data_IF_913922027340
#
_entry.id   IF_913922027340
#
_cell.length_a   1.000
_cell.length_b   1.000
_cell.length_c   1.000
_cell.angle_alpha   90.00
_cell.angle_beta   90.00
_cell.angle_gamma   90.00
#
_symmetry.space_group_name_H-M   'P 1'
#
loop_
_entity.id
_entity.type
_entity.pdbx_description
1 polymer ?
#
# COMPACT_ATOMS: atom_id res chain seq x y z
N UNK A 1 43.32 -100.77 -34.00
CA UNK A 1 42.93 -99.12 -35.09
C UNK A 1 41.02 -98.62 -35.14
N UNK A 2 40.51 -99.79 -35.30
CA UNK A 2 39.18 -99.31 -35.49
C UNK A 2 38.27 -98.76 -34.36
N UNK A 3 39.05 -98.91 -32.54
CA UNK A 3 38.24 -98.37 -31.86
C UNK A 3 38.45 -97.24 -31.80
N UNK A 4 39.63 -96.85 -31.65
CA UNK A 4 40.48 -95.33 -31.59
C UNK A 4 39.79 -94.18 -32.64
N UNK A 5 38.87 -94.73 -33.68
CA UNK A 5 37.96 -93.98 -34.85
C UNK A 5 36.79 -93.90 -34.40
N UNK A 6 36.06 -94.41 -33.56
CA UNK A 6 34.95 -94.71 -32.77
C UNK A 6 34.69 -93.71 -31.83
N UNK A 7 35.43 -93.59 -30.80
CA UNK A 7 35.51 -92.67 -29.56
C UNK A 7 35.75 -91.25 -30.03
N UNK A 8 36.76 -90.62 -31.12
CA UNK A 8 36.85 -89.58 -31.81
C UNK A 8 35.77 -89.12 -32.74
N UNK A 9 34.65 -89.72 -32.98
CA UNK A 9 34.01 -89.93 -33.58
C UNK A 9 32.47 -89.32 -32.75
N UNK A 10 32.65 -90.05 -31.81
CA UNK A 10 31.50 -89.42 -30.86
C UNK A 10 32.12 -88.06 -30.18
N UNK A 11 32.86 -88.21 -29.79
CA UNK A 11 33.85 -86.69 -29.46
C UNK A 11 33.57 -85.58 -29.95
N UNK A 12 33.82 -85.78 -31.36
CA UNK A 12 33.88 -84.46 -32.40
C UNK A 12 32.11 -84.40 -32.63
N UNK A 13 31.07 -85.36 -32.71
CA UNK A 13 29.96 -84.90 -32.67
C UNK A 13 29.02 -84.16 -31.07
N UNK A 14 29.67 -84.79 -30.05
CA UNK A 14 29.08 -84.33 -28.81
C UNK A 14 29.57 -82.52 -29.07
N UNK A 15 30.78 -82.24 -29.11
CA UNK A 15 31.41 -81.01 -29.13
C UNK A 15 30.65 -80.19 -30.13
N UNK A 16 30.18 -80.86 -31.63
CA UNK A 16 29.26 -79.91 -32.31
C UNK A 16 28.07 -79.86 -31.76
N UNK A 17 27.50 -80.66 -31.34
CA UNK A 17 26.32 -80.79 -30.71
C UNK A 17 25.55 -79.65 -29.21
N UNK A 18 26.99 -79.37 -28.86
CA UNK A 18 27.90 -78.03 -27.20
C UNK A 18 27.17 -76.92 -28.38
N UNK A 19 28.39 -76.94 -29.65
CA UNK A 19 28.44 -75.35 -30.17
C UNK A 19 27.20 -75.49 -31.21
N UNK A 20 25.82 -76.08 -31.34
CA UNK A 20 25.56 -76.11 -31.67
C UNK A 20 24.00 -75.27 -30.98
N UNK A 21 24.07 -76.14 -29.71
CA UNK A 21 23.08 -75.49 -28.52
C UNK A 21 23.90 -73.97 -28.42
N UNK A 22 24.78 -73.73 -28.26
CA UNK A 22 25.49 -72.57 -27.88
C UNK A 22 24.94 -71.49 -28.85
N UNK A 23 24.94 -71.64 -30.58
CA UNK A 23 24.41 -70.73 -31.81
C UNK A 23 22.96 -71.17 -31.32
N UNK A 24 22.34 -71.73 -31.21
CA UNK A 24 20.88 -71.77 -30.37
C UNK A 24 20.37 -70.83 -29.81
N UNK A 25 21.13 -70.82 -28.83
CA UNK A 25 21.01 -69.82 -27.27
C UNK A 25 21.52 -68.24 -27.61
N UNK A 26 22.32 -67.80 -28.61
CA UNK A 26 23.22 -66.84 -28.94
C UNK A 26 21.84 -66.12 -30.11
N UNK A 27 21.60 -66.99 -30.57
CA UNK A 27 20.67 -66.60 -31.67
C UNK A 27 19.24 -66.44 -31.05
N UNK A 28 18.54 -66.67 -30.03
CA UNK A 28 17.88 -66.69 -29.07
C UNK A 28 17.58 -65.02 -28.37
N UNK A 29 19.08 -65.25 -27.84
CA UNK A 29 19.68 -63.70 -26.79
C UNK A 29 19.61 -62.35 -27.98
N UNK A 30 20.06 -62.59 -28.97
CA UNK A 30 20.12 -61.51 -29.96
C UNK A 30 19.00 -61.23 -30.66
N UNK A 31 17.56 -62.61 -30.89
CA UNK A 31 16.41 -61.80 -31.57
C UNK A 31 15.91 -61.20 -29.91
N UNK A 32 16.21 -61.62 -28.58
CA UNK A 32 15.59 -60.72 -27.62
C UNK A 32 16.22 -59.68 -27.81
N UNK A 33 17.12 -59.32 -27.81
CA UNK A 33 17.94 -57.89 -27.77
C UNK A 33 17.46 -57.14 -28.81
N UNK A 34 17.52 -57.51 -30.56
CA UNK A 34 17.14 -56.81 -31.20
C UNK A 34 15.14 -56.60 -30.89
N UNK A 35 14.35 -57.37 -30.40
CA UNK A 35 13.26 -56.72 -29.93
C UNK A 35 13.44 -55.90 -28.80
N UNK A 36 14.06 -56.24 -28.09
CA UNK A 36 14.14 -54.55 -26.69
C UNK A 36 14.45 -53.32 -27.77
N UNK A 37 15.56 -53.30 -28.37
CA UNK A 37 16.62 -52.38 -29.01
C UNK A 37 15.05 -51.69 -29.91
N UNK A 38 14.00 -52.41 -30.78
CA UNK A 38 12.59 -51.63 -31.63
C UNK A 38 12.07 -50.87 -30.27
N UNK A 39 11.54 -51.47 -29.03
CA UNK A 39 10.83 -50.80 -27.99
C UNK A 39 11.87 -49.54 -27.26
N UNK A 40 13.02 -49.68 -26.88
CA UNK A 40 13.05 -48.29 -26.95
C UNK A 40 13.18 -47.50 -27.71
N UNK A 41 13.68 -47.63 -29.43
CA UNK A 41 13.30 -46.66 -30.21
C UNK A 41 11.81 -46.33 -30.29
N UNK A 42 10.98 -47.23 -29.89
CA UNK A 42 9.27 -46.18 -29.90
C UNK A 42 9.46 -45.79 -28.86
N UNK A 43 9.83 -45.84 -27.60
CA UNK A 43 9.66 -45.01 -26.15
C UNK A 43 10.77 -43.86 -26.40
N UNK A 44 11.75 -43.36 -26.70
CA UNK A 44 12.69 -42.58 -27.18
C UNK A 44 11.87 -41.73 -28.60
N UNK A 45 10.86 -42.42 -29.31
CA UNK A 45 10.12 -41.83 -30.60
C UNK A 45 9.08 -41.08 -29.90
N UNK A 46 8.33 -41.62 -28.83
CA UNK A 46 7.27 -41.33 -27.97
C UNK A 46 7.47 -40.29 -26.79
N UNK A 47 8.71 -40.27 -26.15
CA UNK A 47 9.56 -39.23 -25.50
C UNK A 47 9.78 -37.77 -26.22
N UNK A 48 9.95 -37.93 -27.34
CA UNK A 48 10.31 -36.99 -28.41
C UNK A 48 8.89 -36.14 -28.99
N UNK A 49 7.89 -37.14 -28.83
CA UNK A 49 6.85 -36.53 -29.52
C UNK A 49 5.97 -35.83 -28.21
N UNK A 50 6.09 -36.52 -26.92
CA UNK A 50 5.68 -35.44 -25.70
C UNK A 50 6.44 -34.35 -25.71
N UNK A 51 7.81 -34.32 -25.62
CA UNK A 51 8.60 -33.20 -25.75
C UNK A 51 8.30 -32.08 -26.24
N UNK A 52 8.24 -32.47 -27.76
CA UNK A 52 7.57 -31.06 -28.71
C UNK A 52 6.50 -30.80 -28.82
N UNK A 53 5.41 -31.57 -27.95
CA UNK A 53 4.30 -31.27 -27.78
C UNK A 53 3.85 -30.40 -26.43
N UNK A 54 4.33 -30.68 -25.55
CA UNK A 54 5.58 -29.65 -24.39
C UNK A 54 5.51 -28.85 -24.39
N UNK A 55 6.82 -28.51 -25.61
CA UNK A 55 7.19 -27.11 -26.06
C UNK A 55 6.38 -26.16 -26.26
N UNK A 56 5.40 -26.87 -27.35
CA UNK A 56 4.24 -25.75 -27.74
C UNK A 56 3.49 -25.54 -27.36
N UNK A 57 3.37 -26.00 -26.26
CA UNK A 57 2.00 -25.90 -25.12
C UNK A 57 2.98 -24.72 -23.76
N UNK A 58 3.61 -24.78 -23.67
CA UNK A 58 4.82 -23.95 -22.69
C UNK A 58 4.62 -22.34 -23.87
N UNK A 59 5.56 -22.47 -25.23
CA UNK A 59 5.50 -21.48 -25.71
C UNK A 59 3.57 -20.73 -26.58
N UNK A 60 2.52 -21.81 -26.32
CA UNK A 60 0.91 -21.42 -26.36
C UNK A 60 0.62 -20.39 -24.63
N UNK A 61 1.24 -21.11 -23.59
CA UNK A 61 0.80 -20.34 -22.08
C UNK A 61 1.63 -19.47 -21.93
N UNK A 62 3.23 -18.73 -22.83
CA UNK A 62 3.89 -17.46 -22.51
C UNK A 62 3.26 -16.75 -23.43
N UNK A 63 2.80 -16.89 -24.72
CA UNK A 63 1.92 -16.26 -25.25
C UNK A 63 0.68 -15.63 -24.89
N UNK A 64 0.20 -16.55 -24.46
CA UNK A 64 -1.41 -16.08 -23.56
C UNK A 64 -1.08 -15.44 -22.36
N UNK A 65 -0.29 -15.56 -21.50
CA UNK A 65 0.27 -14.79 -20.35
C UNK A 65 0.54 -13.42 -20.95
N UNK A 66 1.81 -13.32 -21.94
CA UNK A 66 2.00 -12.07 -22.49
C UNK A 66 0.91 -11.18 -23.22
N UNK A 67 -0.05 -11.72 -23.59
CA UNK A 67 -1.64 -11.42 -23.91
C UNK A 67 -2.32 -10.36 -22.79
N UNK A 68 -2.59 -11.62 -21.61
CA UNK A 68 -3.13 -11.17 -20.64
C UNK A 68 -2.47 -10.08 -19.77
N UNK A 69 -0.98 -9.78 -19.89
CA UNK A 69 0.03 -8.46 -19.22
C UNK A 69 -0.42 -7.65 -19.96
N UNK A 70 -0.42 -7.60 -21.59
CA UNK A 70 -0.90 -6.28 -22.33
C UNK A 70 -2.24 -6.23 -22.27
N UNK A 71 -3.54 -6.82 -21.97
CA UNK A 71 -4.85 -6.11 -21.98
C UNK A 71 -4.68 -5.58 -20.40
N UNK A 72 -3.87 -6.47 -19.30
CA UNK A 72 -3.76 -5.80 -17.61
C UNK A 72 -3.48 -4.53 -17.85
N UNK A 73 -2.55 -4.37 -18.49
CA UNK A 73 -1.81 -2.70 -18.67
C UNK A 73 -2.85 -2.08 -19.73
N UNK A 74 -3.24 -1.84 -20.80
CA UNK A 74 -4.53 -1.41 -21.07
C UNK A 74 -5.79 -0.96 -20.22
N UNK A 75 -5.78 -1.97 -19.55
CA UNK A 75 -7.35 -1.85 -18.93
C UNK A 75 -6.38 -0.59 -17.30
N UNK A 76 -5.43 -0.71 -17.11
CA UNK A 76 -4.96 0.28 -15.41
C UNK A 76 -4.53 1.07 -15.91
N UNK A 77 -4.42 1.65 -17.38
CA UNK A 77 -3.99 2.98 -18.31
C UNK A 77 -5.39 3.60 -18.45
N UNK A 78 -6.70 2.77 -18.59
CA UNK A 78 -7.82 3.16 -18.89
C UNK A 78 -8.22 3.62 -17.62
N UNK A 79 -7.77 2.84 -16.21
CA UNK A 79 -8.29 3.43 -14.97
C UNK A 79 -7.70 4.44 -14.31
N UNK A 80 -6.41 4.42 -14.85
CA UNK A 80 -5.42 6.21 -14.15
C UNK A 80 -6.09 7.00 -15.15
N UNK A 81 -6.59 6.95 -16.80
CA UNK A 81 -7.14 8.22 -17.29
C UNK A 81 -8.27 8.54 -16.91
N UNK A 82 -9.16 7.59 -16.12
CA UNK A 82 -10.52 7.88 -15.76
C UNK A 82 -10.31 8.74 -14.48
N UNK A 83 -9.71 7.77 -13.36
CA UNK A 83 -9.38 8.43 -12.48
C UNK A 83 -8.85 9.56 -11.69
N UNK A 84 -8.29 10.34 -13.21
CA UNK A 84 -7.00 11.57 -13.40
C UNK A 84 -8.13 12.47 -13.94
N UNK A 85 -9.44 11.95 -14.84
CA UNK A 85 -10.39 13.13 -14.78
C UNK A 85 -11.45 13.43 -13.83
N UNK A 86 -11.71 11.99 -13.50
CA UNK A 86 -11.98 12.47 -11.92
C UNK A 86 -11.96 13.26 -10.87
N UNK A 87 -10.64 13.05 -10.75
CA UNK A 87 -9.44 14.32 -9.69
C UNK A 87 -9.87 15.75 -10.44
N UNK A 88 -9.79 15.81 -11.48
CA UNK A 88 -10.05 17.28 -12.20
C UNK A 88 -11.42 17.73 -11.50
N UNK A 89 -12.42 17.23 -12.06
CA UNK A 89 -13.55 17.71 -12.13
C UNK A 89 -13.51 18.00 -10.23
N UNK A 90 -12.98 17.08 -9.32
CA UNK A 90 -13.05 17.10 -8.09
C UNK A 90 -12.09 18.56 -7.84
N UNK A 91 -11.20 19.12 -8.02
CA UNK A 91 -10.30 20.27 -7.89
C UNK A 91 -11.08 21.30 -8.74
N UNK A 92 -12.01 21.28 -9.91
CA UNK A 92 -12.58 21.99 -9.91
C UNK A 92 -13.83 22.63 -9.35
N UNK A 93 -14.57 21.62 -8.41
CA UNK A 93 -15.04 22.32 -7.21
C UNK A 93 -14.36 22.92 -6.18
N UNK A 94 -12.90 22.27 -5.58
CA UNK A 94 -12.57 22.98 -4.73
C UNK A 94 -12.17 24.34 -5.32
N UNK A 95 -11.62 24.83 -6.66
CA UNK A 95 -11.36 25.69 -7.08
C UNK A 95 -12.28 26.87 -7.00
N UNK A 96 -13.43 26.37 -7.25
CA UNK A 96 -15.23 27.11 -6.82
C UNK A 96 -15.19 27.77 -5.64
N UNK A 97 -15.05 26.65 -5.02
CA UNK A 97 -15.36 27.09 -3.47
C UNK A 97 -13.69 28.26 -3.02
N UNK A 98 -12.61 28.02 -3.17
CA UNK A 98 -11.43 28.90 -3.00
C UNK A 98 -11.64 29.81 -3.94
N UNK A 99 -12.60 30.20 -5.37
CA UNK A 99 -12.97 31.43 -5.86
C UNK A 99 -14.10 31.87 -4.87
N UNK A 100 -15.07 31.48 -4.53
CA UNK A 100 -16.46 32.23 -3.96
C UNK A 100 -16.11 32.93 -2.40
N UNK A 101 -14.86 32.08 -1.73
CA UNK A 101 -14.12 32.84 -0.52
C UNK A 101 -13.57 34.02 -0.81
N UNK A 102 -12.79 33.95 -1.46
CA UNK A 102 -11.96 34.87 -1.91
C UNK A 102 -12.54 36.41 -2.55
N UNK A 103 -13.24 36.28 -3.13
CA UNK A 103 -14.61 36.99 -3.19
C UNK A 103 -15.62 37.39 -2.16
N UNK A 104 -15.77 36.64 -1.34
CA UNK A 104 -16.40 37.17 0.05
C UNK A 104 -15.39 38.16 1.20
N UNK A 105 -14.32 37.49 1.35
CA UNK A 105 -13.32 38.33 1.73
C UNK A 105 -12.32 39.31 1.22
N UNK A 106 -12.80 39.70 -0.45
CA UNK A 106 -12.40 40.88 -0.83
C UNK A 106 -13.94 42.09 -0.63
N UNK A 107 -14.64 41.59 -1.04
CA UNK A 107 -16.07 42.44 -0.49
C UNK A 107 -15.74 42.59 0.92
N UNK A 108 -15.81 41.69 1.87
CA UNK A 108 -15.64 42.16 3.57
C UNK A 108 -14.91 43.17 3.35
N UNK A 109 -13.60 43.11 3.15
CA UNK A 109 -12.77 44.18 3.24
C UNK A 109 -12.67 45.53 2.35
N UNK A 110 -13.85 45.58 1.25
CA UNK A 110 -14.02 46.50 0.48
C UNK A 110 -14.97 47.47 1.47
N UNK A 111 -15.76 46.56 1.78
CA UNK A 111 -17.20 47.12 3.00
C UNK A 111 -16.12 47.83 4.29
N UNK A 112 -15.32 46.96 4.95
CA UNK A 112 -14.43 47.48 6.14
C UNK A 112 -13.89 48.50 5.78
N UNK A 113 -13.16 49.04 4.74
CA UNK A 113 -12.71 50.11 4.43
C UNK A 113 -13.41 51.33 3.58
N UNK A 114 -15.27 51.06 3.32
CA UNK A 114 -15.96 52.16 3.75
C UNK A 114 -16.29 52.41 5.06
N UNK A 115 -16.48 51.42 5.79
CA UNK A 115 -16.69 52.08 7.31
C UNK A 115 -15.52 52.89 7.70
N UNK A 116 -14.33 52.80 7.68
CA UNK A 116 -13.23 53.10 8.11
C UNK A 116 -12.97 54.74 8.12
N UNK A 117 -14.22 55.18 7.38
CA UNK A 117 -14.51 56.62 7.63
C UNK A 117 -14.83 57.26 9.23
N UNK A 118 -14.58 56.67 10.35
CA UNK A 118 -14.56 57.38 11.79
C UNK A 118 -13.31 57.07 12.52
N UNK A 119 -13.08 58.07 12.90
CA UNK A 119 -11.40 58.46 13.47
C UNK A 119 -11.48 57.47 14.16
N UNK A 120 -10.25 56.70 14.20
CA UNK A 120 -9.32 56.14 15.32
C UNK A 120 -8.24 56.48 15.71
N UNK A 121 -7.90 57.22 16.72
CA UNK A 121 -6.28 57.89 16.89
C UNK A 121 -5.83 56.33 17.72
N UNK A 122 -4.45 56.67 16.60
CA UNK A 122 -3.18 55.22 16.74
C UNK A 122 -2.40 55.80 18.04
N UNK A 123 -2.62 55.27 19.24
CA UNK A 123 -2.01 55.05 20.23
C UNK A 123 -0.96 54.05 19.95
N UNK A 124 0.30 54.34 20.49
CA UNK A 124 1.59 53.40 20.77
C UNK A 124 1.77 51.87 20.39
N UNK A 125 2.57 51.10 19.73
CA UNK A 125 2.74 49.77 19.95
C UNK A 125 3.85 49.87 20.33
N UNK A 126 3.98 49.25 21.39
CA UNK A 126 5.16 48.42 22.52
C UNK A 126 5.78 47.66 21.45
N UNK A 127 6.60 46.90 21.15
CA UNK A 127 6.93 45.22 20.68
C UNK A 127 7.15 44.53 21.60
N UNK A 128 6.12 43.42 21.45
CA UNK A 128 5.93 42.29 22.30
C UNK A 128 7.09 41.43 22.78
N UNK A 129 7.64 41.53 23.58
CA UNK A 129 8.58 40.43 24.14
C UNK A 129 7.97 39.10 23.85
N UNK A 130 9.30 38.10 23.36
CA UNK A 130 9.00 36.54 23.05
C UNK A 130 8.28 35.75 24.25
N UNK A 131 7.07 35.83 24.16
CA UNK A 131 6.28 34.79 25.40
C UNK A 131 6.66 33.60 25.17
N UNK A 132 7.75 33.44 26.70
CA UNK A 132 7.53 31.75 26.57
C UNK A 132 6.57 30.69 27.28
N UNK A 133 6.37 30.35 26.02
CA UNK A 133 4.69 29.28 26.89
C UNK A 133 5.03 29.16 27.63
N UNK A 134 4.73 29.11 28.74
CA UNK A 134 3.99 27.40 29.86
C UNK A 134 3.17 27.00 29.05
N UNK A 135 3.85 25.46 28.92
CA UNK A 135 2.65 24.96 28.63
C UNK A 135 1.79 24.33 29.87
N UNK A 136 0.57 25.37 29.56
CA UNK A 136 -0.61 25.20 30.75
C UNK A 136 -1.93 23.84 30.24
N UNK A 137 -2.07 23.06 31.18
CA UNK A 137 -2.99 22.80 30.61
C UNK A 137 -4.18 23.19 30.53
N UNK A 138 -5.13 22.64 29.05
CA UNK A 138 -6.25 23.69 29.20
C UNK A 138 -7.66 23.84 30.08
N UNK A 139 -7.99 24.25 30.66
CA UNK A 139 -9.26 24.28 31.72
C UNK A 139 -10.56 24.32 31.20
N UNK A 140 -10.42 25.49 30.34
CA UNK A 140 -11.70 25.91 29.59
C UNK A 140 -11.66 25.67 28.16
N UNK A 141 -12.73 25.37 26.92
CA UNK A 141 -12.24 25.49 25.66
C UNK A 141 -12.19 27.17 25.09
N UNK A 142 -11.34 27.20 24.47
CA UNK A 142 -11.21 28.39 23.74
C UNK A 142 -12.15 28.91 22.87
N UNK A 143 -13.20 28.30 21.87
CA UNK A 143 -14.22 28.62 20.97
C UNK A 143 -14.27 27.37 20.61
N UNK A 144 -15.66 27.06 20.11
CA UNK A 144 -16.39 25.94 20.08
C UNK A 144 -17.34 26.29 18.59
N UNK A 145 -17.59 25.34 17.28
CA UNK A 145 -17.63 25.33 16.04
C UNK A 145 -18.01 24.34 15.73
N UNK A 146 -19.01 24.05 14.77
CA UNK A 146 -19.71 23.13 14.06
C UNK A 146 -18.85 22.96 12.78
N UNK A 147 -17.67 21.84 12.65
CA UNK A 147 -17.01 21.67 11.79
C UNK A 147 -18.26 20.91 10.61
N UNK A 148 -18.34 19.66 10.77
CA UNK A 148 -18.83 18.92 10.34
C UNK A 148 -20.55 18.63 9.68
N UNK A 149 -21.52 18.44 8.44
CA UNK A 149 -22.48 18.07 8.40
C UNK A 149 -22.23 16.46 9.19
N UNK A 150 -22.47 15.90 10.44
CA UNK A 150 -22.47 15.03 10.71
C UNK A 150 -21.56 14.41 12.37
N UNK A 151 -21.26 13.11 12.14
CA UNK A 151 -20.05 12.61 12.94
C UNK A 151 -18.31 13.40 12.53
N UNK A 152 -17.74 13.68 13.24
CA UNK A 152 -16.48 14.56 13.41
C UNK A 152 -15.62 13.14 13.92
N UNK A 153 -14.80 12.33 12.93
CA UNK A 153 -14.17 11.35 12.89
C UNK A 153 -12.67 11.20 13.28
N UNK A 154 -12.11 12.46 12.44
CA UNK A 154 -10.71 12.76 12.70
C UNK A 154 -10.42 14.23 13.32
N UNK A 155 -9.56 14.26 14.19
CA UNK A 155 -8.53 15.55 13.69
C UNK A 155 -7.00 15.79 13.75
N UNK A 156 -6.31 16.89 13.23
CA UNK A 156 -4.95 16.50 13.14
C UNK A 156 -4.64 17.68 13.30
N UNK A 157 -3.17 18.36 13.86
CA UNK A 157 -2.87 20.11 14.00
C UNK A 157 -1.56 19.46 12.74
N UNK A 158 -1.76 21.03 11.77
CA UNK A 158 -0.68 20.95 10.77
C UNK A 158 0.78 21.43 12.06
N UNK A 159 1.71 20.68 11.43
CA UNK A 159 3.24 20.39 12.23
C UNK A 159 4.20 21.88 11.88
N UNK A 160 3.37 22.84 11.29
CA UNK A 160 4.13 23.65 10.42
C UNK A 160 3.07 25.65 10.85
N UNK A 161 1.52 25.43 10.39
CA UNK A 161 1.19 26.27 10.31
C UNK A 161 -0.05 26.49 11.65
N UNK A 162 -0.23 27.01 11.88
CA UNK A 162 -1.66 27.35 13.00
C UNK A 162 -2.87 26.80 12.04
N UNK A 163 -3.07 25.92 11.47
CA UNK A 163 -4.12 24.79 10.77
C UNK A 163 -4.45 23.79 11.93
N UNK A 164 -5.98 23.65 11.98
CA UNK A 164 -6.18 21.95 12.24
C UNK A 164 -7.00 21.55 10.87
N UNK A 165 -7.01 20.17 10.72
CA UNK A 165 -7.87 19.20 9.81
C UNK A 165 -8.84 18.71 10.48
N UNK A 166 -9.83 18.65 10.27
CA UNK A 166 -10.94 17.91 10.60
C UNK A 166 -11.24 16.73 9.06
N UNK A 167 -11.60 15.26 9.47
CA UNK A 167 -12.37 14.86 8.83
C UNK A 167 -13.47 14.14 9.41
N UNK A 168 -14.86 14.14 8.80
CA UNK A 168 -16.02 13.81 8.96
C UNK A 168 -16.84 12.97 8.14
N UNK A 169 -18.30 12.64 8.87
CA UNK A 169 -19.15 11.71 7.75
C UNK A 169 -20.31 12.78 6.12
N UNK A 170 -19.28 13.86 6.72
CA UNK A 170 -19.85 14.57 5.22
C UNK A 170 -18.75 14.73 3.84
N UNK A 171 -18.06 13.40 4.51
CA UNK A 171 -17.05 13.16 3.23
C UNK A 171 -16.20 14.39 2.80
N UNK A 172 -16.03 15.07 3.94
CA UNK A 172 -14.85 16.16 3.81
C UNK A 172 -14.11 15.77 4.44
N UNK A 173 -11.98 16.62 3.95
CA UNK A 173 -11.57 17.02 5.07
C UNK A 173 -12.02 18.63 5.01
N UNK A 174 -11.90 19.31 6.19
CA UNK A 174 -12.01 20.56 6.24
C UNK A 174 -10.60 21.28 7.11
N UNK A 175 -10.12 22.39 6.52
CA UNK A 175 -8.48 23.24 7.19
C UNK A 175 -9.42 24.26 7.81
N UNK A 176 -8.87 24.38 8.65
CA UNK A 176 -9.55 25.60 10.11
C UNK A 176 -7.92 26.44 9.89
N UNK A 177 -8.31 27.73 9.73
CA UNK A 177 -7.03 28.53 10.36
C UNK A 177 -7.71 29.17 11.82
N UNK A 178 -6.61 29.03 12.70
CA UNK A 178 -6.55 28.96 14.05
C UNK A 178 -5.89 30.06 14.68
N UNK A 179 -5.18 31.26 13.71
CA UNK A 179 -4.60 32.44 14.40
C UNK A 179 -5.25 33.34 15.28
N UNK A 180 -6.62 33.32 14.80
CA UNK A 180 -7.48 34.69 15.20
C UNK A 180 -8.27 34.33 16.64
N UNK A 181 -7.72 33.82 17.46
CA UNK A 181 -8.70 33.09 18.83
C UNK A 181 -10.18 32.52 18.01
N UNK A 182 -10.49 32.20 16.96
CA UNK A 182 -11.42 31.64 16.71
C UNK A 182 -11.10 30.57 15.02
N UNK A 183 -11.88 29.43 15.13
CA UNK A 183 -11.51 28.59 14.14
C UNK A 183 -12.09 29.28 12.41
N UNK A 184 -11.35 29.96 11.65
CA UNK A 184 -12.05 30.26 10.27
C UNK A 184 -12.02 29.05 9.17
N UNK A 185 -12.84 28.66 8.44
CA UNK A 185 -12.30 27.71 7.30
C UNK A 185 -11.45 28.32 6.50
N UNK A 186 -10.17 27.36 6.38
CA UNK A 186 -9.77 27.52 5.34
C UNK A 186 -9.30 26.91 4.13
N UNK A 187 -10.27 25.57 4.02
CA UNK A 187 -10.46 25.07 2.72
C UNK A 187 -11.17 23.78 3.06
N UNK A 188 -11.85 23.49 1.98
CA UNK A 188 -12.36 22.37 2.02
C UNK A 188 -11.96 21.70 0.93
N UNK A 189 -11.59 19.70 1.39
CA UNK A 189 -11.05 18.62 0.27
C UNK A 189 -12.24 18.04 0.21
N UNK A 190 -12.73 17.72 -1.07
CA UNK A 190 -13.54 16.79 -1.83
C UNK A 190 -12.79 16.03 -2.17
N UNK A 191 -13.71 14.76 -2.76
CA UNK A 191 -13.33 13.70 -3.14
C UNK A 191 -13.59 12.21 -2.68
N UNK A 192 -13.83 12.04 -1.29
CA UNK A 192 -14.73 10.89 -0.77
C UNK A 192 -15.66 10.60 -0.73
N UNK A 193 -16.31 9.41 -1.13
CA UNK A 193 -17.19 8.87 -1.76
C UNK A 193 -18.00 7.93 -0.31
N UNK A 194 -17.33 8.35 0.60
CA UNK A 194 -17.90 8.16 1.95
C UNK A 194 -17.07 8.93 3.09
N UNK A 195 -17.77 9.04 4.68
CA UNK A 195 -16.99 9.22 6.07
C UNK A 195 -15.47 9.17 5.72
N UNK A 196 -14.69 10.59 6.15
CA UNK A 196 -13.15 10.22 6.41
C UNK A 196 -12.61 9.93 8.29
N UNK A 197 -12.00 8.82 8.22
CA UNK A 197 -12.23 8.19 9.00
C UNK A 197 -10.78 8.44 9.70
N UNK A 198 -9.98 8.92 9.31
CA UNK A 198 -7.91 9.68 9.29
C UNK A 198 -7.85 10.52 8.90
N UNK A 199 -7.18 11.66 9.54
CA UNK A 199 -6.54 12.59 8.54
C UNK A 199 -4.94 12.84 9.19
N UNK A 200 -3.96 13.27 8.45
CA UNK A 200 -2.34 13.20 8.78
C UNK A 200 -1.86 13.85 7.66
N UNK A 201 -1.08 15.31 8.50
CA UNK A 201 -0.25 15.88 7.65
C UNK A 201 0.82 15.06 7.47
N UNK A 202 1.81 15.61 6.09
CA UNK A 202 3.06 15.11 6.23
C UNK A 202 4.12 16.47 7.18
N UNK A 203 5.20 15.46 7.12
CA UNK A 203 6.37 16.32 8.50
C UNK A 203 6.30 17.93 7.50
N UNK A 204 6.39 18.35 6.46
CA UNK A 204 6.55 19.63 5.96
C UNK A 204 5.12 20.51 5.77
N UNK A 205 3.88 19.19 6.34
CA UNK A 205 2.53 20.41 6.35
C UNK A 205 2.57 21.03 4.66
N UNK A 206 3.08 20.02 3.93
CA UNK A 206 2.62 20.59 2.29
C UNK A 206 1.81 19.56 1.82
N UNK A 207 1.57 18.74 2.33
CA UNK A 207 0.48 17.37 2.37
C UNK A 207 -0.41 17.37 3.01
N UNK A 208 -1.60 16.91 2.79
CA UNK A 208 -2.86 16.46 3.69
C UNK A 208 -2.93 14.88 3.43
N UNK A 209 -3.25 13.53 4.05
CA UNK A 209 -3.77 12.54 3.55
C UNK A 209 -5.44 12.92 4.50
N UNK A 210 -6.26 12.22 3.64
CA UNK A 210 -7.58 11.44 4.46
C UNK A 210 -7.51 9.97 3.86
N UNK A 211 -7.90 9.20 5.41
CA UNK A 211 -8.35 7.55 5.06
C UNK A 211 -10.13 7.74 5.34
N UNK A 212 -10.49 7.11 4.33
CA UNK A 212 -12.34 7.02 4.16
C UNK A 212 -12.75 5.67 4.22
N UNK A 213 -13.84 5.46 4.73
CA UNK A 213 -14.94 4.42 4.63
C UNK A 213 -15.25 3.80 3.16
N UNK A 214 -15.08 4.60 1.84
CA UNK A 214 -15.11 4.08 0.94
C UNK A 214 -13.81 3.11 0.09
N UNK A 215 -12.99 2.81 0.97
CA UNK A 215 -11.86 1.83 1.17
C UNK A 215 -10.80 2.72 0.08
N UNK A 216 -10.90 3.82 0.15
CA UNK A 216 -9.57 4.49 -0.92
C UNK A 216 -8.64 5.97 0.87
N UNK A 217 -7.67 6.05 0.41
CA UNK A 217 -7.21 7.17 0.91
C UNK A 217 -6.74 8.00 0.12
N UNK A 218 -6.98 9.40 0.42
CA UNK A 218 -6.73 10.55 -0.83
C UNK A 218 -5.36 11.41 -0.08
N UNK A 219 -4.99 12.40 -0.82
CA UNK A 219 -3.75 13.12 -0.85
C UNK A 219 -4.01 14.13 -1.18
N UNK A 220 -4.26 15.44 -0.70
CA UNK A 220 -4.46 16.24 -1.20
C UNK A 220 -2.92 18.08 -0.71
N UNK A 221 -2.72 18.65 -1.50
CA UNK A 221 -2.10 19.98 -1.72
C UNK A 221 -2.51 20.78 -0.49
N UNK A 222 -2.21 21.26 0.53
CA UNK A 222 -2.77 21.85 1.44
C UNK A 222 -2.67 23.47 1.38
N UNK A 223 -1.85 23.80 0.21
CA UNK A 223 -1.83 25.41 -0.10
C UNK A 223 -2.86 26.15 -1.22
N UNK A 224 -2.75 24.63 -2.30
CA UNK A 224 -3.28 24.75 -3.95
C UNK A 224 -4.82 23.86 -3.46
N UNK A 225 -5.21 23.44 -2.44
CA UNK A 225 -6.50 22.31 -2.10
C UNK A 225 -6.52 21.13 -3.32
N UNK A 226 -5.54 20.84 -3.67
CA UNK A 226 -5.63 19.62 -5.35
C UNK A 226 -5.49 18.53 -4.95
N UNK A 227 -6.64 17.74 -5.12
CA UNK A 227 -6.41 16.33 -4.89
C UNK A 227 -5.11 15.94 -5.96
N UNK A 228 -3.89 15.17 -5.23
CA UNK A 228 -2.77 14.77 -5.90
C UNK A 228 -3.45 13.44 -6.19
N UNK A 229 -3.30 12.38 -4.89
CA UNK A 229 -3.31 10.92 -5.37
C UNK A 229 -5.05 10.26 -4.63
N UNK A 230 -5.42 9.62 -5.57
CA UNK A 230 -6.05 8.69 -4.80
C UNK A 230 -6.06 6.99 -4.53
N UNK A 231 -5.61 6.34 -3.46
CA UNK A 231 -5.08 5.46 -3.28
C UNK A 231 -6.12 4.04 -3.09
N UNK A 232 -6.34 3.30 -4.04
CA UNK A 232 -7.57 2.49 -4.02
C UNK A 232 -6.54 1.11 -4.24
N UNK A 233 -7.57 0.05 -3.41
CA UNK A 233 -6.71 -1.11 -3.57
C UNK A 233 -6.81 -2.16 -2.39
N UNK A 234 -7.49 -1.52 -0.92
CA UNK A 234 -8.52 -1.83 0.00
C UNK A 234 -9.63 -2.69 -0.42
N UNK A 235 -10.21 -3.80 0.55
CA UNK A 235 -11.78 -3.97 -0.08
C UNK A 235 -12.37 -3.92 1.04
N UNK A 236 -11.72 -3.17 1.75
CA UNK A 236 -12.75 -2.66 3.54
C UNK A 236 -12.36 -1.53 3.92
N UNK A 237 -13.33 -0.78 4.70
CA UNK A 237 -12.95 0.91 5.23
C UNK A 237 -11.28 0.73 5.57
N UNK A 238 -10.89 1.85 5.28
CA UNK A 238 -9.24 2.46 5.28
C UNK A 238 -9.89 3.62 6.83
N UNK A 239 -9.25 2.61 7.72
CA UNK A 239 -9.63 3.33 8.91
C UNK A 239 -8.36 4.55 9.50
N UNK A 240 -6.93 3.98 9.08
CA UNK A 240 -6.18 4.72 9.51
C UNK A 240 -5.32 4.50 8.18
N UNK A 241 -4.31 6.15 8.00
CA UNK A 241 -3.37 6.48 7.01
C UNK A 241 -2.56 7.33 7.66
N UNK A 242 -1.21 7.16 7.22
CA UNK A 242 0.16 8.12 7.70
C UNK A 242 1.28 7.84 6.55
N UNK A 243 1.90 9.27 6.57
CA UNK A 243 3.23 9.07 5.86
C UNK A 243 3.97 8.47 6.76
N UNK A 244 5.07 8.31 5.68
CA UNK A 244 5.63 6.77 5.84
C UNK A 244 7.25 7.74 6.47
N UNK A 245 7.02 8.28 7.11
CA UNK A 245 8.83 9.52 6.89
C UNK A 245 8.87 10.69 6.68
N UNK A 246 8.99 9.99 4.94
CA UNK A 246 9.22 10.91 3.71
C UNK A 246 7.73 11.34 2.91
N UNK A 247 7.18 12.40 2.69
CA UNK A 247 6.25 12.55 1.82
C UNK A 247 6.33 11.84 0.16
N UNK A 248 6.36 10.79 0.34
CA UNK A 248 6.78 10.14 -1.14
C UNK A 248 5.82 8.77 -0.70
N UNK A 249 5.97 8.05 0.73
CA UNK A 249 5.25 6.78 1.09
C UNK A 249 3.74 7.29 2.06
N UNK A 250 3.11 6.22 1.93
CA UNK A 250 2.08 5.70 3.00
C UNK A 250 1.73 4.77 3.38
N UNK A 251 1.75 4.54 4.67
CA UNK A 251 0.92 3.35 5.10
C UNK A 251 -0.37 3.62 5.29
N UNK A 252 -1.23 2.74 5.02
CA UNK A 252 -2.57 2.43 4.97
C UNK A 252 -3.01 1.06 5.96
N UNK A 253 -3.77 1.44 7.23
CA UNK A 253 -4.61 0.44 7.77
C UNK A 253 -6.17 0.28 7.64
N UNK A 254 -6.79 -1.10 7.38
CA UNK A 254 -8.15 -1.51 6.58
C UNK A 254 -8.99 -2.49 7.70
N UNK A 255 -10.16 -2.41 7.25
CA UNK A 255 -11.01 -3.13 7.92
C UNK A 255 -10.74 -4.85 7.42
N UNK A 256 -10.04 -4.70 6.13
CA UNK A 256 -9.53 -5.72 5.83
C UNK A 256 -8.67 -6.80 6.10
N UNK A 257 -7.96 -6.32 7.27
CA UNK A 257 -7.04 -6.63 8.33
C UNK A 257 -5.61 -6.49 7.41
N UNK A 258 -5.12 -5.75 6.38
CA UNK A 258 -4.12 -5.43 5.64
C UNK A 258 -3.85 -4.40 6.03
N UNK A 259 -2.48 -4.39 6.10
CA UNK A 259 -2.00 -3.21 5.83
C UNK A 259 -1.21 -2.88 4.31
N UNK A 260 -1.40 -1.76 3.91
CA UNK A 260 -1.07 -1.45 2.42
C UNK A 260 0.84 -0.50 2.08
N UNK A 261 1.09 -0.43 2.02
CA UNK A 261 2.52 0.62 1.59
C UNK A 261 2.27 1.09 0.27
N UNK A 262 2.27 2.35 -0.02
CA UNK A 262 1.76 3.05 -1.37
C UNK A 262 2.79 4.17 -1.25
N UNK A 263 3.35 3.81 -2.49
CA UNK A 263 4.25 4.90 -3.10
C UNK A 263 3.73 6.19 -4.23
N UNK A 264 3.82 7.50 -3.57
CA UNK A 264 3.25 8.03 -4.60
C UNK A 264 3.73 8.69 -5.22
N UNK A 265 5.19 8.29 -6.02
CA UNK A 265 5.87 8.17 -7.34
C UNK A 265 4.89 7.69 -8.17
N UNK A 266 5.32 6.23 -8.02
CA UNK A 266 5.02 5.36 -8.55
C UNK A 266 3.57 5.01 -8.75
N UNK A 267 2.85 5.53 -7.53
CA UNK A 267 1.09 5.52 -8.00
C UNK A 267 0.37 4.15 -7.95
N UNK A 268 1.22 3.18 -6.97
CA UNK A 268 1.22 2.19 -6.42
C UNK A 268 1.29 1.17 -5.05
N UNK A 269 1.03 0.32 -4.56
CA UNK A 269 0.62 -0.22 -3.67
C UNK A 269 1.74 -0.84 -3.70
N UNK A 270 2.86 -0.84 -3.26
CA UNK A 270 4.35 -1.15 -3.25
C UNK A 270 4.55 -2.85 -2.32
N UNK A 271 4.15 -2.59 -1.54
CA UNK A 271 3.64 -3.84 -0.29
C UNK A 271 2.12 -3.96 0.47
N UNK A 272 2.00 -5.37 0.47
CA UNK A 272 0.54 -5.28 0.96
C UNK A 272 0.86 -6.54 2.69
N UNK A 273 1.03 -6.06 3.40
CA UNK A 273 1.13 -6.79 5.21
C UNK A 273 -0.23 -7.62 5.18
N UNK A 274 -0.39 -8.96 5.42
CA UNK A 274 -1.65 -9.27 6.69
C UNK A 274 -1.55 -9.29 7.86
N UNK A 275 -2.34 -8.58 8.22
CA UNK A 275 -2.46 -8.24 9.45
C UNK A 275 -2.80 -9.19 10.70
N UNK A 276 -3.73 -10.22 10.04
CA UNK A 276 -4.46 -11.12 10.89
C UNK A 276 -5.70 -10.60 11.63
N UNK A 277 -5.64 -9.31 11.81
CA UNK A 277 -6.85 -8.35 12.36
C UNK A 277 -7.54 -7.42 11.76
N UNK A 278 -8.18 -6.66 11.71
CA UNK A 278 -8.82 -5.21 11.50
C UNK A 278 -7.54 -4.20 12.31
N UNK A 279 -7.12 -3.26 11.30
CA UNK A 279 -6.26 -2.67 11.69
C UNK A 279 -7.14 -1.47 11.94
N UNK A 280 -7.58 -0.42 13.28
CA UNK A 280 -7.85 0.48 13.65
C UNK A 280 -6.85 1.94 13.29
N UNK A 281 -5.95 1.76 13.70
CA UNK A 281 -4.94 2.97 14.02
C UNK A 281 -3.77 2.34 13.51
N UNK A 282 -2.73 3.21 13.47
CA UNK A 282 -1.34 2.86 12.36
C UNK A 282 -0.36 4.26 13.14
N UNK A 283 0.99 4.02 13.40
CA UNK A 283 1.88 5.31 14.00
C UNK A 283 3.31 4.68 13.26
N UNK A 284 3.94 5.61 12.82
CA UNK A 284 5.23 5.64 12.35
C UNK A 284 6.70 5.71 13.58
N UNK A 285 7.17 4.81 14.07
CA UNK A 285 8.13 5.02 15.04
C UNK A 285 9.79 5.60 14.90
N UNK A 286 9.84 6.12 13.40
CA UNK A 286 10.50 7.51 13.38
C UNK A 286 10.64 8.23 12.03
N UNK A 287 11.41 8.98 12.08
CA UNK A 287 11.19 9.78 10.78
C UNK A 287 11.76 9.58 9.34
N UNK A 288 12.74 8.15 9.33
CA UNK A 288 12.96 7.36 8.28
C UNK A 288 11.61 6.29 7.82
N UNK A 289 10.81 6.21 8.38
CA UNK A 289 9.73 5.16 8.23
C UNK A 289 10.11 3.93 8.13
N UNK A 290 11.02 3.04 8.67
CA UNK A 290 11.48 2.12 9.04
C UNK A 290 10.30 0.85 9.41
N UNK A 291 9.55 1.49 10.65
CA UNK A 291 8.91 0.71 11.75
C UNK A 291 7.43 1.23 11.61
N UNK A 292 6.73 0.47 11.31
CA UNK A 292 5.32 0.62 11.07
C UNK A 292 4.94 0.18 12.60
N UNK A 293 4.04 0.73 13.64
CA UNK A 293 3.16 0.05 14.45
C UNK A 293 1.75 0.15 14.24
N UNK A 294 1.10 -0.75 13.97
CA UNK A 294 -0.50 -1.04 14.20
C UNK A 294 -1.25 -1.86 15.16
N UNK A 295 -2.69 -1.08 15.32
CA UNK A 295 -3.33 -1.59 16.50
C UNK A 295 -4.50 -1.94 15.77
N UNK A 296 -5.01 -3.33 16.43
CA UNK A 296 -5.58 -4.22 15.54
C UNK A 296 -7.05 -4.14 17.12
N UNK A 297 -8.17 -4.71 15.96
CA UNK A 297 -9.33 -5.14 16.95
C UNK A 297 -9.27 -6.27 17.66
N UNK A 298 -8.37 -7.40 17.56
CA UNK A 298 -7.81 -8.50 18.30
C UNK A 298 -6.91 -8.25 19.81
N UNK A 299 -7.01 -7.22 19.91
CA UNK A 299 -6.78 -6.59 20.75
C UNK A 299 -4.61 -6.63 20.98
N UNK A 300 -4.27 -6.39 19.55
CA UNK A 300 -2.35 -6.58 19.61
C UNK A 300 -2.49 -5.52 18.89
N UNK A 301 -1.01 -4.76 20.03
CA UNK A 301 -0.50 -4.09 18.61
C UNK A 301 0.91 -4.88 17.83
N UNK A 302 0.72 -4.58 16.81
CA UNK A 302 2.04 -5.28 15.89
C UNK A 302 3.05 -4.36 15.32
N UNK A 303 3.89 -4.49 15.30
CA UNK A 303 5.44 -4.13 14.68
C UNK A 303 5.98 -4.74 13.80
N UNK A 304 6.34 -3.71 12.78
CA UNK A 304 6.37 -4.19 11.05
C UNK A 304 7.62 -3.46 10.57
N UNK A 305 8.61 -3.95 10.35
CA UNK A 305 9.74 -3.57 9.44
C UNK A 305 9.35 -3.24 8.00
N UNK A 306 9.84 -2.19 7.78
CA UNK A 306 9.48 -1.86 6.08
C UNK A 306 10.59 -2.66 5.26
N UNK A 307 11.41 -2.81 5.45
CA UNK A 307 12.36 -3.93 4.75
C UNK A 307 12.18 -5.12 4.43
N UNK A 308 11.41 -5.71 5.53
CA UNK A 308 11.09 -7.16 5.71
C UNK A 308 9.95 -7.36 5.67
N UNK A 309 9.64 -8.54 5.20
CA UNK A 309 8.18 -9.04 4.79
C UNK A 309 7.60 -10.10 6.23
N UNK A 310 8.40 -9.89 7.67
CA UNK A 310 7.87 -10.29 8.48
C UNK A 310 7.48 -9.34 10.02
N UNK A 311 6.66 -9.86 10.64
CA UNK A 311 6.17 -9.22 11.93
C UNK A 311 7.04 -9.43 12.79
N UNK A 312 7.77 -8.12 13.28
CA UNK A 312 8.96 -8.29 14.32
C UNK A 312 8.76 -8.68 15.45
N UNK A 313 7.34 -8.12 16.35
CA UNK A 313 6.52 -8.64 17.44
C UNK A 313 5.15 -8.20 17.38
N UNK A 314 4.31 -8.59 18.74
CA UNK A 314 3.23 -8.35 18.77
C UNK A 314 3.36 -7.83 20.37
N UNK A 315 2.11 -7.09 20.92
CA UNK A 315 1.80 -6.89 22.03
C UNK A 315 0.13 -7.00 22.25
N UNK A 316 0.25 -7.93 23.69
CA UNK A 316 -1.28 -8.18 23.47
C UNK A 316 -1.90 -6.95 24.96
N UNK A 317 -3.39 -6.39 24.82
CA UNK A 317 -3.66 -5.50 25.37
C UNK A 317 -4.82 -6.04 25.86
N UNK A 318 -5.33 -5.30 27.26
CA UNK A 318 -7.06 -5.87 27.79
C UNK A 318 -8.42 -5.97 26.48
N UNK A 319 -8.22 -4.73 26.03
CA UNK A 319 -8.68 -4.30 24.97
C UNK A 319 -8.64 -4.23 23.70
N UNK A 320 -9.58 -4.05 22.53
CA UNK A 320 -9.34 -3.72 21.15
C UNK A 320 -8.27 -2.37 20.99
N UNK A 321 -7.87 -2.24 20.54
CA UNK A 321 -6.93 -0.94 19.82
C UNK A 321 -7.56 0.44 19.35
N UNK A 322 -8.16 0.73 20.00
CA UNK A 322 -8.63 2.19 19.15
C UNK A 322 -8.14 3.14 18.31
N UNK A 323 -6.70 3.49 19.32
CA UNK A 323 -5.93 4.45 18.79
C UNK A 323 -4.46 4.56 19.11
N UNK A 324 -3.63 4.82 18.28
CA UNK A 324 -2.24 5.03 18.99
C UNK A 324 -1.58 6.43 18.49
N UNK A 325 -0.61 6.80 19.75
CA UNK A 325 0.16 8.18 19.12
C UNK A 325 1.55 8.01 19.85
N UNK A 326 2.56 8.56 19.35
CA UNK A 326 3.70 8.82 19.77
C UNK A 326 4.44 9.43 20.32
N UNK A 327 4.78 9.43 21.42
CA UNK A 327 5.12 10.62 22.20
C UNK A 327 6.82 11.21 20.98
N UNK A 328 6.70 12.66 21.26
CA UNK A 328 8.16 13.43 20.54
C UNK A 328 9.27 13.73 21.11
N UNK A 329 9.05 13.36 22.64
CA UNK A 329 10.14 13.16 23.70
C UNK A 329 11.54 12.55 23.47
N UNK A 330 11.30 11.98 22.20
CA UNK A 330 12.80 10.77 22.70
C UNK A 330 14.05 10.93 21.78
N UNK A 331 14.07 12.21 20.90
CA UNK A 331 14.53 12.28 19.79
C UNK A 331 15.60 13.71 20.66
N UNK A 332 15.67 14.08 21.56
CA UNK A 332 16.29 15.95 22.29
C UNK A 332 17.00 15.26 23.79
N UNK A 333 16.63 14.70 24.68
CA UNK A 333 17.81 14.09 25.77
C UNK A 333 18.92 13.53 25.13
N UNK A 334 20.39 14.20 25.08
CA UNK A 334 21.53 13.65 25.70
C UNK A 334 21.55 12.41 27.12
N UNK A 335 21.19 11.47 26.96
CA UNK A 335 21.95 10.87 28.37
C UNK A 335 22.63 11.53 29.02
N UNK A 336 22.05 11.69 30.56
CA UNK A 336 22.50 12.75 31.35
C UNK A 336 23.80 11.99 31.80
N UNK A 337 25.44 12.63 31.92
CA UNK A 337 26.17 12.65 32.31
C UNK A 337 26.48 13.31 33.82
#
# INVERSE_FOLDING_TARGET
>A
RLFAVGDISVFVRCSLSESSAIITTLKQELQSLLSQKVDLEKAIQLIRDEHTTLQLTCSHLEDKLRKTQDENRELVDRLMRYKSKDAEKMNEENDKFLKKRYAKIQRELEEAAKDSSRNVSLDTYAPDIPYSEKSAVPTKPSYVFDAHEGEVSAVKWSPVDRIVATGGADRKVKLWDTSKNAAESRGVLVGSNAGVLSVNFDSTGSFILGASNDFATRVWGVSDQRLKHTLTGHCGKVLAAKFLGEPTKVVTGSHDRTLKIWDLRSRSCVDTKFAGSCCNDVVISDSSGTTIISGHYDKKIRFWDTRTNQNLSEILVQGKVTSLDLDRDNFSRPPFL
#
